data_IF_079805491326
#
_entry.id   IF_079805491326
#
_cell.length_a   1.000
_cell.length_b   1.000
_cell.length_c   1.000
_cell.angle_alpha   90.00
_cell.angle_beta   90.00
_cell.angle_gamma   90.00
#
_symmetry.space_group_name_H-M   'P 1'
#
loop_
_entity.id
_entity.type
_entity.pdbx_description
1 polymer ?
#
# COMPACT_ATOMS: atom_id res chain seq x y z
N UNK A 1 31.71 -16.71 1.33
CA UNK A 1 31.19 -17.08 1.64
C UNK A 1 29.47 -17.09 0.83
N UNK A 2 29.33 -17.92 1.02
CA UNK A 2 27.89 -18.60 -0.32
C UNK A 2 26.95 -17.73 -0.20
N UNK A 3 26.13 -16.78 -0.52
CA UNK A 3 24.86 -16.12 -0.55
C UNK A 3 24.28 -16.61 -1.05
N UNK A 4 23.46 -17.77 0.00
CA UNK A 4 21.79 -18.37 -0.54
C UNK A 4 20.74 -17.50 -1.18
N UNK A 5 20.87 -17.00 -2.17
CA UNK A 5 19.76 -16.92 -3.07
C UNK A 5 18.49 -17.48 -3.27
N UNK A 6 17.85 -17.82 -1.81
CA UNK A 6 16.52 -18.45 -1.79
C UNK A 6 15.79 -17.11 -2.68
N UNK A 7 15.17 -17.67 -4.04
CA UNK A 7 14.36 -16.94 -4.47
C UNK A 7 12.93 -16.28 -3.58
N UNK A 8 13.17 -15.22 -3.08
CA UNK A 8 11.79 -14.86 -2.30
C UNK A 8 10.74 -14.57 -3.30
N UNK A 9 9.90 -14.84 -3.41
CA UNK A 9 8.87 -14.73 -4.33
C UNK A 9 8.54 -12.84 -3.93
N UNK A 10 8.42 -12.11 -4.72
CA UNK A 10 8.18 -10.80 -4.78
C UNK A 10 7.26 -10.46 -3.46
N UNK A 11 6.75 -9.63 -2.50
CA UNK A 11 6.04 -9.49 -1.57
C UNK A 11 5.17 -8.98 -2.33
N UNK A 12 5.56 -8.07 -3.65
CA UNK A 12 4.25 -7.71 -4.49
C UNK A 12 3.70 -8.71 -4.88
N UNK A 13 3.60 -10.15 -5.14
CA UNK A 13 3.01 -10.97 -5.85
C UNK A 13 2.21 -10.97 -5.08
N UNK A 14 2.01 -11.14 -3.72
CA UNK A 14 1.02 -11.72 -2.63
C UNK A 14 -0.12 -10.69 -2.68
N UNK A 15 0.20 -9.44 -3.05
CA UNK A 15 -0.67 -8.41 -2.78
C UNK A 15 -2.12 -8.50 -3.48
N UNK A 16 -3.14 -8.49 -2.58
CA UNK A 16 -4.53 -9.09 -2.96
C UNK A 16 -5.33 -7.83 -3.49
N UNK A 17 -4.86 -6.25 -3.37
CA UNK A 17 -5.47 -5.42 -3.91
C UNK A 17 -4.17 -4.30 -3.89
N UNK A 18 -4.43 -3.44 -5.30
CA UNK A 18 -3.50 -2.35 -5.55
C UNK A 18 -1.88 -2.80 -5.85
N UNK A 19 -2.17 -3.81 -6.51
CA UNK A 19 -1.25 -4.99 -7.29
C UNK A 19 -0.21 -4.38 -8.12
N UNK A 20 -0.93 -3.50 -9.01
CA UNK A 20 -0.61 -2.18 -9.84
C UNK A 20 0.69 -1.22 -9.09
N UNK A 21 0.24 -0.33 -8.54
CA UNK A 21 0.73 0.94 -7.37
C UNK A 21 1.87 -0.10 -6.74
N UNK A 22 1.40 -1.23 -5.72
CA UNK A 22 3.04 -1.98 -5.72
C UNK A 22 4.00 -2.73 -6.23
N UNK A 23 4.00 -3.05 -7.52
CA UNK A 23 4.59 -3.78 -8.22
C UNK A 23 5.40 -2.41 -9.00
N UNK A 24 5.05 -1.03 -9.22
CA UNK A 24 5.37 0.06 -9.27
C UNK A 24 6.17 0.52 -8.77
N UNK A 25 6.13 0.87 -7.08
CA UNK A 25 6.44 1.30 -5.99
C UNK A 25 7.73 -0.11 -5.52
N UNK A 26 7.66 -0.64 -6.10
CA UNK A 26 8.52 -2.52 -5.78
C UNK A 26 9.90 -2.04 -7.30
N UNK A 27 9.39 -1.62 -8.32
CA UNK A 27 10.17 -1.00 -9.22
C UNK A 27 11.09 -0.33 -8.97
N UNK A 28 10.51 0.55 -8.49
CA UNK A 28 11.59 1.66 -8.01
C UNK A 28 12.57 1.34 -6.60
N UNK A 29 11.88 0.71 -5.77
CA UNK A 29 12.55 0.04 -4.37
C UNK A 29 13.81 -0.81 -5.10
N UNK A 30 13.81 -1.77 -5.86
CA UNK A 30 14.33 -2.40 -6.36
C UNK A 30 15.82 -2.25 -7.32
N UNK A 31 15.41 -0.62 -7.92
CA UNK A 31 16.33 0.04 -8.71
C UNK A 31 17.38 0.65 -7.77
N UNK A 32 16.78 1.26 -6.65
CA UNK A 32 17.44 2.02 -5.96
C UNK A 32 18.30 1.31 -4.97
N UNK A 33 18.05 -0.04 -4.88
CA UNK A 33 18.50 -0.71 -3.67
C UNK A 33 19.83 -1.43 -4.31
N UNK A 34 20.02 -1.38 -6.18
CA UNK A 34 21.14 -2.05 -7.09
C UNK A 34 21.93 -0.58 -7.25
N UNK A 35 21.47 0.69 -6.94
CA UNK A 35 22.62 1.71 -6.76
C UNK A 35 23.22 2.21 -5.32
N UNK A 36 22.07 1.72 -4.57
CA UNK A 36 22.67 2.49 -2.89
C UNK A 36 24.00 2.05 -2.28
N UNK A 37 24.36 1.12 -2.65
CA UNK A 37 25.99 0.55 -2.27
C UNK A 37 26.66 1.57 -2.77
N UNK A 38 26.50 1.84 -4.14
CA UNK A 38 27.54 2.61 -5.01
C UNK A 38 27.44 4.38 -4.38
N UNK A 39 26.40 4.17 -3.77
CA UNK A 39 25.85 6.22 -3.43
C UNK A 39 26.78 5.98 -1.96
N UNK A 40 26.80 4.94 -0.99
CA UNK A 40 27.80 4.84 0.12
C UNK A 40 28.83 4.99 -0.31
N UNK A 41 29.67 4.10 -1.01
CA UNK A 41 30.74 4.12 -1.49
C UNK A 41 31.28 5.39 -2.35
N UNK A 42 30.43 6.44 -2.74
CA UNK A 42 31.06 7.83 -2.72
C UNK A 42 31.17 8.63 -1.86
N UNK A 43 30.77 7.94 -0.69
CA UNK A 43 31.73 8.92 1.08
C UNK A 43 31.12 10.26 0.70
N UNK A 44 29.34 10.17 0.89
CA UNK A 44 28.88 11.58 1.38
C UNK A 44 29.66 12.18 2.40
N UNK A 45 30.68 13.14 2.43
CA UNK A 45 31.42 13.62 3.27
C UNK A 45 31.12 15.08 4.27
N UNK A 46 29.42 15.17 3.98
CA UNK A 46 29.24 16.18 4.77
C UNK A 46 27.85 15.83 5.53
N UNK A 47 27.60 16.50 6.73
CA UNK A 47 26.14 16.24 7.54
C UNK A 47 25.05 16.05 6.54
N UNK A 48 24.92 17.03 5.57
CA UNK A 48 23.71 17.36 5.07
C UNK A 48 23.42 16.17 3.46
N UNK A 49 24.51 15.77 3.17
CA UNK A 49 24.49 14.44 2.67
C UNK A 49 24.41 13.06 3.01
N UNK A 50 24.99 13.10 4.21
CA UNK A 50 24.57 11.68 5.56
C UNK A 50 23.39 11.87 5.74
N UNK A 51 22.57 13.00 6.05
CA UNK A 51 21.46 12.80 6.16
C UNK A 51 20.69 12.49 5.25
N UNK A 52 20.68 13.43 3.99
CA UNK A 52 19.89 12.86 2.50
C UNK A 52 20.00 11.34 2.52
N UNK A 53 20.99 10.80 2.64
CA UNK A 53 21.29 9.16 2.18
C UNK A 53 20.35 8.23 3.85
N UNK A 54 20.85 8.83 4.65
CA UNK A 54 19.57 8.04 5.86
C UNK A 54 17.92 8.59 5.49
N UNK A 55 18.13 9.50 5.29
CA UNK A 55 16.40 9.71 4.66
C UNK A 55 16.17 9.00 3.14
N UNK A 56 17.42 8.53 2.44
CA UNK A 56 16.81 7.54 1.64
C UNK A 56 16.83 6.09 1.42
N UNK A 57 17.17 5.51 2.77
CA UNK A 57 17.20 4.14 3.32
C UNK A 57 15.79 4.47 4.07
N UNK A 58 15.68 5.45 4.78
CA UNK A 58 14.66 5.33 5.82
C UNK A 58 13.24 5.71 5.18
N UNK A 59 13.26 6.07 3.49
CA UNK A 59 12.36 6.25 2.57
C UNK A 59 11.91 4.68 1.98
N UNK A 60 13.03 3.35 2.22
CA UNK A 60 13.26 2.56 1.57
C UNK A 60 12.12 1.68 2.67
N UNK A 61 12.62 1.93 3.68
CA UNK A 61 12.01 1.13 4.87
C UNK A 61 10.25 1.10 4.78
N UNK A 62 9.95 2.45 4.62
CA UNK A 62 8.69 2.66 4.62
C UNK A 62 7.89 2.26 3.15
N UNK A 63 8.31 2.30 2.05
CA UNK A 63 8.13 1.92 1.07
C UNK A 63 7.81 0.10 1.24
N UNK A 64 9.05 -0.60 1.50
CA UNK A 64 8.49 -1.85 1.81
C UNK A 64 7.67 -2.64 3.00
N UNK A 65 7.30 -1.55 4.01
CA UNK A 65 5.84 -1.77 5.03
C UNK A 65 4.77 -1.30 4.44
N UNK A 66 4.86 -0.35 3.38
CA UNK A 66 3.51 -0.01 2.59
C UNK A 66 3.16 -1.42 1.84
N UNK A 67 3.99 -2.10 0.99
CA UNK A 67 3.87 -3.23 0.20
C UNK A 67 3.46 -4.43 1.12
N UNK A 68 4.56 -4.38 2.37
CA UNK A 68 3.95 -5.69 3.05
C UNK A 68 2.44 -5.46 3.68
N UNK A 69 2.28 -4.47 4.04
CA UNK A 69 0.88 -3.85 4.44
C UNK A 69 -0.27 -4.13 3.42
N UNK A 70 0.15 -4.25 2.37
CA UNK A 70 -0.67 -4.26 0.95
C UNK A 70 -1.11 -5.91 0.77
N UNK A 71 0.16 -7.08 1.28
CA UNK A 71 -0.08 -7.81 1.43
C UNK A 71 -0.79 -8.82 2.49
N UNK A 72 -0.53 -8.32 3.87
CA UNK A 72 -1.20 -8.48 4.92
C UNK A 72 -2.35 -8.26 5.25
N UNK A 73 -2.99 -7.18 4.93
CA UNK A 73 -4.46 -6.80 5.10
C UNK A 73 -5.16 -7.49 4.49
N UNK A 74 -6.72 -6.92 4.98
CA UNK A 74 -7.93 -7.83 4.13
C UNK A 74 -7.96 -7.31 3.35
N UNK A 75 -8.94 -7.36 1.70
CA UNK A 75 -8.73 -7.12 1.13
C UNK A 75 -10.35 -6.02 0.83
N UNK A 76 -11.15 -6.14 1.88
CA UNK A 76 -12.25 -5.04 2.02
C UNK A 76 -11.89 -4.14 2.70
N UNK A 77 -10.92 -3.84 3.89
CA UNK A 77 -10.02 -2.91 4.07
C UNK A 77 -9.00 -2.02 3.52
N UNK A 78 -8.46 -2.62 2.71
CA UNK A 78 -7.26 -1.98 1.26
C UNK A 78 -8.41 -1.46 0.16
N UNK A 79 -9.53 -2.13 -0.14
CA UNK A 79 -10.15 -1.23 -0.91
C UNK A 79 -10.78 -0.06 -0.12
N UNK A 80 -11.26 -0.22 1.00
CA UNK A 80 -11.77 1.17 1.72
C UNK A 80 -10.59 1.94 1.62
N UNK A 81 -9.80 1.85 1.69
CA UNK A 81 -8.42 2.24 2.72
C UNK A 81 -7.52 3.07 1.23
N UNK A 82 -7.95 2.57 0.06
CA UNK A 82 -7.46 2.91 -0.78
C UNK A 82 -6.71 4.24 -1.02
N UNK A 83 -7.76 5.32 -0.84
CA UNK A 83 -7.19 6.97 -1.30
C UNK A 83 -5.48 6.56 -0.07
N UNK A 84 -5.86 6.33 0.79
CA UNK A 84 -4.48 6.78 1.77
C UNK A 84 -3.74 5.32 1.39
N UNK A 85 -3.93 4.51 0.73
CA UNK A 85 -3.16 3.99 0.25
C UNK A 85 -1.60 4.69 -1.07
N UNK A 86 -3.13 4.87 -2.13
CA UNK A 86 -2.65 5.83 -3.12
C UNK A 86 -1.53 7.31 -2.55
N UNK A 87 -2.37 7.82 -1.57
CA UNK A 87 -1.72 9.19 -0.75
C UNK A 87 0.01 8.70 -0.10
N UNK A 88 0.22 7.59 0.26
CA UNK A 88 1.13 7.16 0.98
C UNK A 88 2.38 6.68 -0.09
N UNK A 89 1.68 6.27 -0.99
CA UNK A 89 3.11 5.87 -2.23
C UNK A 89 3.24 7.03 -2.96
N UNK A 90 2.23 8.15 -3.13
CA UNK A 90 2.73 9.21 -3.82
C UNK A 90 3.71 10.06 -2.91
N UNK A 91 3.51 9.94 -1.78
CA UNK A 91 4.95 10.89 -0.97
C UNK A 91 5.81 9.62 -0.79
N UNK A 92 6.01 8.63 -0.68
CA UNK A 92 7.27 8.15 -1.00
C UNK A 92 7.84 8.15 -2.46
N UNK A 93 7.37 8.35 -3.73
CA UNK A 93 7.31 8.66 -4.87
C UNK A 93 8.41 9.67 -4.47
N UNK A 94 7.68 10.95 -4.34
CA UNK A 94 8.13 12.25 -4.15
C UNK A 94 9.08 12.30 -3.10
N UNK A 95 9.19 11.66 -2.15
CA UNK A 95 10.23 11.69 -1.32
C UNK A 95 11.79 10.86 -2.28
N UNK A 96 11.29 9.84 -2.68
CA UNK A 96 12.50 9.18 -3.55
C UNK A 96 13.03 10.19 -4.43
N UNK A 97 12.41 11.12 -5.40
CA UNK A 97 12.84 11.91 -6.23
C UNK A 97 13.87 12.85 -5.45
N UNK A 98 12.86 13.32 -4.55
CA UNK A 98 13.89 14.47 -4.20
C UNK A 98 14.90 14.39 -3.36
N UNK A 99 15.21 12.66 -2.45
CA UNK A 99 16.61 12.28 -1.77
C UNK A 99 17.14 12.18 -3.44
N UNK A 100 17.20 11.73 -4.21
CA UNK A 100 18.17 10.96 -5.29
C UNK A 100 18.07 12.17 -6.16
N UNK A 101 17.49 13.46 -6.11
CA UNK A 101 18.10 14.56 -7.05
C UNK A 101 19.28 15.30 -5.99
N UNK A 102 18.79 15.59 -4.59
CA UNK A 102 19.87 16.00 -4.06
C UNK A 102 21.57 15.10 -4.23
N UNK A 103 21.05 13.48 -3.60
CA UNK A 103 22.25 12.66 -4.35
C UNK A 103 23.01 12.77 -5.65
N UNK A 104 22.57 12.91 -6.48
CA UNK A 104 22.67 13.06 -8.19
C UNK A 104 23.94 14.26 -8.23
N UNK A 105 23.79 15.38 -7.33
CA UNK A 105 24.92 16.03 -7.67
C UNK A 105 26.09 16.36 -6.88
N UNK A 106 26.27 14.73 -6.52
CA UNK A 106 27.23 15.12 -4.99
C UNK A 106 27.59 13.48 -5.09
N UNK A 107 27.81 12.60 -6.08
CA UNK A 107 28.14 11.08 -6.90
C UNK A 107 28.80 11.63 -8.22
N UNK A 108 29.93 10.75 -8.63
CA UNK A 108 30.72 10.68 -9.75
C UNK A 108 29.62 10.69 -10.94
N UNK A 109 30.26 11.22 -11.91
CA UNK A 109 29.29 11.12 -13.29
C UNK A 109 28.54 10.16 -13.39
N UNK A 110 29.00 8.43 -13.80
CA UNK A 110 28.76 7.45 -14.08
C UNK A 110 27.37 6.81 -13.07
N UNK A 111 27.45 7.85 -11.44
CA UNK A 111 26.09 7.18 -10.61
C UNK A 111 25.37 8.24 -10.76
N UNK A 112 24.97 8.95 -11.23
CA UNK A 112 24.50 10.44 -11.40
C UNK A 112 23.76 10.33 -13.00
N UNK A 113 24.48 9.80 -13.93
CA UNK A 113 23.26 9.17 -14.94
C UNK A 113 22.42 8.34 -14.94
N UNK A 114 22.93 7.13 -13.75
CA UNK A 114 22.13 6.25 -13.71
C UNK A 114 20.79 6.77 -12.59
N UNK A 115 21.05 7.61 -11.92
CA UNK A 115 20.15 8.60 -10.88
C UNK A 115 19.38 9.06 -11.47
N UNK A 116 19.55 9.77 -12.69
CA UNK A 116 18.91 10.70 -13.98
C UNK A 116 17.72 9.76 -14.42
N UNK A 117 18.10 8.71 -15.03
CA UNK A 117 17.39 7.72 -15.61
C UNK A 117 15.82 7.37 -14.27
N UNK A 118 16.50 6.90 -13.26
CA UNK A 118 15.42 6.74 -12.36
C UNK A 118 14.41 8.14 -11.82
N UNK A 119 15.29 8.84 -11.42
CA UNK A 119 13.97 10.36 -11.22
C UNK A 119 13.53 10.29 -12.95
N UNK A 120 13.36 10.55 -14.15
CA UNK A 120 12.77 10.68 -15.43
C UNK A 120 11.75 9.89 -14.71
N UNK A 121 11.80 8.17 -14.72
CA UNK A 121 10.40 7.26 -14.61
C UNK A 121 9.80 7.60 -13.23
N UNK A 122 10.56 8.27 -12.11
CA UNK A 122 9.87 8.76 -10.68
C UNK A 122 8.92 10.06 -11.25
N UNK A 123 9.23 10.59 -12.05
CA UNK A 123 8.74 11.84 -12.07
C UNK A 123 7.59 11.59 -13.31
N UNK A 124 7.55 10.68 -14.15
CA UNK A 124 6.76 10.31 -15.57
C UNK A 124 5.51 9.04 -14.83
N UNK A 125 5.84 8.60 -13.64
CA UNK A 125 5.00 7.50 -13.01
C UNK A 125 3.50 8.31 -12.46
N UNK A 126 2.26 8.28 -12.67
CA UNK A 126 1.33 8.35 -11.95
C UNK A 126 0.68 7.07 -11.41
N UNK A 127 0.89 6.96 -10.17
CA UNK A 127 0.05 5.67 -9.21
C UNK A 127 -1.48 5.73 -9.71
N UNK A 128 -2.41 5.07 -9.91
CA UNK A 128 -3.36 4.76 -10.08
C UNK A 128 -4.28 4.02 -9.53
N UNK A 129 -5.39 3.79 -8.98
CA UNK A 129 -6.38 2.92 -8.60
C UNK A 129 -6.53 1.80 -9.14
N UNK A 130 -7.12 0.64 -8.70
CA UNK A 130 -7.68 -0.62 -9.65
C UNK A 130 -8.90 -0.29 -9.82
N UNK A 131 -9.69 0.42 -9.32
CA UNK A 131 -11.12 0.67 -9.10
C UNK A 131 -11.46 2.50 -9.34
N UNK A 132 -12.48 1.95 -9.92
CA UNK A 132 -13.44 3.53 -10.34
C UNK A 132 -13.75 4.32 -9.05
N UNK A 133 -14.01 5.85 -9.45
CA UNK A 133 -14.57 6.24 -7.98
C UNK A 133 -16.34 6.46 -7.64
N UNK A 134 -16.72 5.40 -8.30
CA UNK A 134 -18.56 5.46 -8.40
C UNK A 134 -18.39 4.66 -7.23
N UNK A 135 -17.40 3.33 -7.25
CA UNK A 135 -17.78 2.32 -6.14
C UNK A 135 -17.11 2.78 -4.85
N UNK A 136 -16.02 3.69 -5.04
CA UNK A 136 -15.51 4.20 -3.50
C UNK A 136 -16.72 5.22 -3.04
N UNK A 137 -17.41 5.65 -3.73
CA UNK A 137 -18.78 6.34 -2.76
C UNK A 137 -19.72 6.11 -2.02
N UNK A 138 -19.72 4.59 -2.82
CA UNK A 138 -20.53 3.70 -2.22
C UNK A 138 -20.42 3.02 -0.83
N UNK A 139 -18.81 3.40 -0.87
CA UNK A 139 -17.77 2.69 0.09
C UNK A 139 -17.56 3.87 1.13
N UNK A 140 -17.72 4.91 0.63
CA UNK A 140 -17.42 6.02 2.03
C UNK A 140 -18.67 6.29 2.22
N UNK A 141 -19.87 6.48 1.96
CA UNK A 141 -21.57 6.23 2.03
C UNK A 141 -21.60 5.79 2.90
N UNK A 142 -21.45 4.05 2.99
CA UNK A 142 -21.40 3.37 4.41
C UNK A 142 -20.80 3.95 5.11
N UNK A 143 -19.60 4.37 5.89
CA UNK A 143 -18.54 4.32 6.84
C UNK A 143 -19.19 5.99 7.40
N UNK A 144 -19.88 6.70 6.58
CA UNK A 144 -19.74 8.06 6.89
C UNK A 144 -21.25 8.01 7.89
N UNK A 145 -22.07 7.24 8.13
CA UNK A 145 -23.33 6.51 8.99
C UNK A 145 -24.56 7.37 8.48
N UNK A 146 -24.96 7.86 7.37
CA UNK A 146 -25.75 9.52 6.89
C UNK A 146 -27.21 8.47 6.58
N UNK A 147 -27.70 7.42 8.02
CA UNK A 147 -29.09 6.89 7.30
C UNK A 147 -29.90 7.07 8.41
N UNK A 148 -31.17 7.88 7.88
CA UNK A 148 -32.20 8.72 8.60
C UNK A 148 -32.76 7.47 9.51
N UNK A 149 -32.63 6.03 9.13
CA UNK A 149 -33.78 4.91 9.86
C UNK A 149 -32.94 3.71 9.62
N UNK A 150 -33.23 2.61 10.54
CA UNK A 150 -32.64 1.38 10.56
C UNK A 150 -33.05 1.02 9.27
N UNK A 151 -34.05 0.67 8.53
CA UNK A 151 -34.30 -0.32 7.81
C UNK A 151 -33.29 0.52 6.15
N UNK A 152 -33.35 1.52 6.19
CA UNK A 152 -32.43 2.24 5.01
C UNK A 152 -31.12 2.01 5.10
N UNK A 153 -30.60 2.26 6.19
CA UNK A 153 -29.25 1.44 6.44
C UNK A 153 -29.24 0.26 6.68
N UNK A 154 -30.04 -1.13 6.71
CA UNK A 154 -29.84 -1.95 6.24
C UNK A 154 -29.85 -2.59 4.77
N UNK A 155 -30.67 -1.85 3.94
CA UNK A 155 -30.10 -1.75 2.89
C UNK A 155 -29.48 -1.50 1.99
N UNK A 156 -28.25 -0.05 2.44
CA UNK A 156 -27.61 0.26 1.92
C UNK A 156 -26.41 -0.59 2.33
N UNK A 157 -26.35 -1.00 3.70
CA UNK A 157 -25.45 -1.75 4.03
C UNK A 157 -25.41 -3.01 3.27
N UNK A 158 -26.37 -4.13 2.57
CA UNK A 158 -26.50 -5.06 2.04
C UNK A 158 -26.15 -4.73 0.61
N UNK A 159 -26.28 -3.67 -0.04
CA UNK A 159 -25.84 -3.42 -1.46
C UNK A 159 -24.49 -3.16 -1.56
N UNK A 160 -24.09 -2.14 -0.76
CA UNK A 160 -23.04 -1.74 -0.79
C UNK A 160 -21.68 -3.04 -0.76
N UNK A 161 -21.97 -3.91 0.08
CA UNK A 161 -20.87 -5.19 0.76
C UNK A 161 -21.37 -5.86 -0.60
N UNK A 162 -22.45 -6.22 -1.21
CA UNK A 162 -22.51 -6.63 -2.64
C UNK A 162 -21.92 -6.62 -3.58
N UNK A 163 -21.66 -5.14 -3.73
CA UNK A 163 -20.75 -4.53 -4.32
C UNK A 163 -19.38 -4.91 -4.38
N UNK A 164 -19.08 -4.66 -3.31
CA UNK A 164 -17.59 -4.83 -3.11
C UNK A 164 -17.38 -6.50 -2.94
N UNK A 165 -17.88 -6.94 -2.93
CA UNK A 165 -17.68 -8.32 -3.10
C UNK A 165 -17.40 -8.79 -4.30
N UNK A 166 -18.19 -8.26 -4.87
CA UNK A 166 -18.64 -8.83 -6.64
C UNK A 166 -16.90 -8.13 -7.39
N UNK A 167 -16.32 -6.76 -6.76
CA UNK A 167 -15.23 -6.53 -6.86
C UNK A 167 -13.88 -6.80 -6.78
N UNK A 168 -13.90 -7.07 -5.86
CA UNK A 168 -12.87 -8.35 -4.97
C UNK A 168 -13.13 -9.95 -5.36
N UNK A 169 -13.79 -10.40 -5.72
CA UNK A 169 -13.95 -11.54 -6.60
C UNK A 169 -14.34 -12.53 -5.17
N UNK A 170 -14.87 -11.55 -3.86
CA UNK A 170 -15.38 -13.05 -2.70
C UNK A 170 -16.59 -13.54 -2.83
N UNK A 171 -16.93 -14.47 -3.97
CA UNK A 171 -17.62 -14.92 -4.50
C UNK A 171 -18.11 -16.56 -4.02
N UNK A 172 -16.76 -16.95 -3.36
CA UNK A 172 -17.23 -18.60 -2.94
C UNK A 172 -16.85 -17.99 -1.31
N UNK A 173 -17.32 -18.86 -0.70
CA UNK A 173 -17.94 -19.50 0.91
C UNK A 173 -16.19 -19.43 1.18
N UNK A 174 -15.26 -20.03 0.95
CA UNK A 174 -13.73 -20.20 0.90
C UNK A 174 -12.95 -18.83 0.92
N UNK A 175 -13.74 -18.17 -0.37
CA UNK A 175 -12.83 -16.36 -0.04
C UNK A 175 -13.54 -15.60 1.04
N UNK A 176 -15.03 -15.38 1.47
CA UNK A 176 -15.15 -15.42 2.86
C UNK A 176 -15.08 -15.15 3.91
N UNK A 177 -14.33 -17.05 4.03
CA UNK A 177 -13.96 -17.29 5.10
C UNK A 177 -12.48 -17.19 5.01
N UNK A 178 -11.92 -16.83 4.34
CA UNK A 178 -10.67 -16.58 4.17
C UNK A 178 -10.02 -14.77 4.93
N UNK A 179 -11.41 -14.02 4.08
CA UNK A 179 -11.21 -12.93 4.28
C UNK A 179 -11.48 -12.64 5.94
N UNK A 180 -12.80 -13.38 6.21
CA UNK A 180 -13.58 -13.16 7.89
C UNK A 180 -11.91 -13.66 8.73
N UNK A 181 -11.01 -14.71 8.46
CA UNK A 181 -9.81 -14.84 8.92
C UNK A 181 -9.03 -13.65 9.11
N UNK A 182 -8.54 -13.00 8.12
CA UNK A 182 -7.64 -12.38 7.72
C UNK A 182 -8.19 -10.68 8.40
N UNK A 183 -9.48 -10.47 8.58
CA UNK A 183 -9.74 -9.22 9.02
C UNK A 183 -9.56 -9.35 10.55
N UNK A 184 -9.83 -10.70 11.54
CA UNK A 184 -10.11 -11.13 12.93
C UNK A 184 -8.48 -11.07 13.09
N UNK A 185 -7.22 -11.44 11.82
CA UNK A 185 -5.92 -11.28 12.49
C UNK A 185 -5.54 -9.45 12.31
N UNK A 186 -5.93 -9.18 11.34
CA UNK A 186 -5.68 -7.60 11.26
C UNK A 186 -6.14 -7.13 12.65
N UNK A 187 -7.42 -7.07 13.16
CA UNK A 187 -7.92 -6.52 14.61
C UNK A 187 -6.99 -7.25 15.92
N UNK A 188 -6.33 -7.99 15.93
CA UNK A 188 -5.63 -8.38 16.84
C UNK A 188 -4.41 -7.56 16.77
N UNK A 189 -3.55 -7.60 15.58
CA UNK A 189 -2.51 -6.59 15.37
C UNK A 189 -2.61 -5.49 15.87
N UNK A 190 -3.75 -4.56 15.98
CA UNK A 190 -4.27 -2.88 15.88
C UNK A 190 -4.69 -3.14 17.18
N UNK A 191 -4.86 -3.95 17.97
CA UNK A 191 -5.40 -3.97 19.49
C UNK A 191 -5.02 -2.70 20.71
N UNK A 192 -3.87 -1.93 20.34
CA UNK A 192 -3.03 -1.20 20.67
C UNK A 192 -2.39 0.10 20.50
N UNK A 193 -2.32 0.23 18.83
CA UNK A 193 -2.13 1.12 18.13
C UNK A 193 -2.75 2.28 17.76
N UNK A 194 -4.16 1.65 17.30
CA UNK A 194 -5.11 2.85 16.09
C UNK A 194 -6.50 2.47 16.64
N UNK A 195 -7.28 3.40 17.29
CA UNK A 195 -8.55 2.80 17.50
C UNK A 195 -9.62 3.09 16.61
N UNK A 196 -9.15 3.99 15.99
CA UNK A 196 -10.14 4.41 14.54
C UNK A 196 -9.84 2.95 13.28
N UNK A 197 -8.94 2.57 13.52
CA UNK A 197 -8.50 1.68 12.61
C UNK A 197 -9.38 0.19 13.36
N UNK A 198 -8.86 0.09 14.16
CA UNK A 198 -9.88 -1.31 14.99
C UNK A 198 -11.31 -0.93 14.77
N UNK A 199 -11.91 0.34 14.80
CA UNK A 199 -13.44 0.13 14.74
C UNK A 199 -13.76 -0.07 13.96
N UNK A 200 -12.71 0.61 12.82
CA UNK A 200 -13.08 0.09 11.18
C UNK A 200 -13.07 -1.04 10.93
N UNK A 201 -12.37 -1.75 11.20
CA UNK A 201 -12.04 -2.96 10.78
C UNK A 201 -12.94 -4.29 12.04
N UNK A 202 -13.63 -3.85 13.07
CA UNK A 202 -14.53 -4.50 13.45
C UNK A 202 -16.09 -4.70 12.97
N UNK A 203 -16.08 -2.95 12.48
CA UNK A 203 -17.17 -2.86 11.57
C UNK A 203 -17.48 -3.73 10.46
N UNK A 204 -16.00 -3.78 9.75
CA UNK A 204 -16.13 -4.40 8.14
C UNK A 204 -16.21 -6.04 8.52
N UNK A 205 -16.13 -6.56 9.83
CA UNK A 205 -15.74 -7.78 10.10
C UNK A 205 -17.40 -8.17 10.35
N UNK A 206 -18.01 -7.02 11.01
CA UNK A 206 -19.87 -6.83 11.47
C UNK A 206 -20.38 -7.09 10.05
N UNK A 207 -20.14 -6.11 9.26
CA UNK A 207 -20.87 -6.16 8.05
C UNK A 207 -20.97 -7.53 6.57
N UNK A 208 -19.52 -8.69 6.97
CA UNK A 208 -18.72 -9.57 6.53
C UNK A 208 -19.93 -10.71 7.00
N UNK A 209 -20.44 -10.80 8.16
CA UNK A 209 -20.62 -11.76 9.24
C UNK A 209 -22.21 -11.88 9.07
N UNK A 210 -23.03 -10.21 8.90
CA UNK A 210 -24.44 -10.17 8.86
C UNK A 210 -24.63 -10.22 7.72
N UNK A 211 -23.76 -9.90 6.20
CA UNK A 211 -24.42 -9.99 4.80
C UNK A 211 -23.65 -11.34 4.25
N UNK A 212 -22.95 -12.62 5.29
CA UNK A 212 -22.33 -13.32 3.92
C UNK A 212 -23.58 -14.55 3.50
N UNK A 213 -24.33 -14.29 3.67
CA UNK A 213 -25.60 -15.25 3.04
C UNK A 213 -26.46 -14.97 1.79
N UNK A 214 -26.19 -13.65 1.55
CA UNK A 214 -26.64 -12.25 0.49
C UNK A 214 -25.24 -12.18 -0.36
N UNK A 215 -23.96 -12.73 -0.17
CA UNK A 215 -23.33 -12.18 -0.75
C UNK A 215 -22.71 -13.68 -1.95
#
# INVERSE_FOLDING_TARGET
MLVNTTATIPICCEVKVHRSICIELQGFIDRILQIILSIESARPNCALAIQTLCSLHFTLDKAKFVIKHCSESSKLYLAITSQKILSRCEKIRISFEFYLDQIQNTVPIQLASVICAILEDLRDTKFSLEYEDGTRKVLHSLLEKEFPDSTSRENSELEAIQIVALMLDMKSSISLLEERKNLKKQIEKVKNTNQKEKELLEYLLYLLIKYEKFI
#
